data_IF_395486561925
#
_entry.id   IF_395486561925
#
_cell.length_a   1.000
_cell.length_b   1.000
_cell.length_c   1.000
_cell.angle_alpha   90.00
_cell.angle_beta   90.00
_cell.angle_gamma   90.00
#
_symmetry.space_group_name_H-M   'P 1'
#
loop_
_entity.id
_entity.type
_entity.pdbx_description
1 polymer ?
#
# COMPACT_ATOMS: atom_id res chain seq x y z
N UNK A 1 5.48 9.09 46.30
CA UNK A 1 4.70 9.24 44.83
C UNK A 1 5.60 9.51 43.58
N UNK A 2 6.90 9.29 44.03
CA UNK A 2 7.77 9.37 43.06
C UNK A 2 7.90 8.26 41.83
N UNK A 3 7.83 6.81 42.86
CA UNK A 3 8.13 5.86 41.66
C UNK A 3 7.12 5.66 40.52
N UNK A 4 5.97 5.82 40.88
CA UNK A 4 5.12 6.09 39.75
C UNK A 4 5.41 7.00 39.07
N UNK A 5 5.59 8.10 38.91
CA UNK A 5 6.19 8.89 37.84
C UNK A 5 7.24 8.71 37.20
N UNK A 6 8.23 7.66 38.18
CA UNK A 6 9.46 7.50 37.19
C UNK A 6 9.05 5.98 36.17
N UNK A 7 8.16 4.91 36.54
CA UNK A 7 7.90 4.55 35.60
C UNK A 7 6.67 4.98 34.98
N UNK A 8 6.56 5.91 34.52
CA UNK A 8 5.54 6.37 33.77
C UNK A 8 6.32 6.87 32.45
N UNK A 9 7.36 7.54 33.06
CA UNK A 9 8.31 8.50 32.38
C UNK A 9 9.16 7.35 31.04
N UNK A 10 9.38 6.02 31.55
CA UNK A 10 10.22 5.27 30.79
C UNK A 10 9.37 4.49 30.02
N UNK A 11 7.58 4.20 30.46
CA UNK A 11 6.92 3.23 29.94
C UNK A 11 6.05 3.60 28.85
N UNK A 12 5.88 5.30 28.98
CA UNK A 12 4.84 6.14 28.23
C UNK A 12 5.71 5.77 26.89
N UNK A 13 7.28 6.51 26.88
CA UNK A 13 7.80 6.51 25.62
C UNK A 13 8.24 5.01 24.75
N UNK A 14 8.24 4.46 25.69
CA UNK A 14 8.62 2.65 24.70
C UNK A 14 7.02 1.88 24.58
N UNK A 15 6.05 2.65 24.88
CA UNK A 15 4.77 1.71 24.61
C UNK A 15 4.30 2.79 23.40
N UNK A 16 4.95 3.89 23.08
CA UNK A 16 4.40 4.68 21.89
C UNK A 16 5.18 4.63 20.68
N UNK A 17 6.81 4.10 21.19
CA UNK A 17 7.02 4.29 19.82
C UNK A 17 7.03 2.38 19.51
N UNK A 18 6.80 1.69 20.30
CA UNK A 18 6.15 0.12 20.05
C UNK A 18 4.57 0.21 18.78
N UNK A 19 3.64 1.36 19.33
CA UNK A 19 2.85 1.39 18.95
C UNK A 19 2.65 1.83 17.49
N UNK A 20 3.82 2.96 17.35
CA UNK A 20 4.42 3.96 15.78
C UNK A 20 4.33 2.35 14.79
N UNK A 21 5.57 1.86 15.86
CA UNK A 21 6.14 0.91 14.75
C UNK A 21 5.06 -0.42 14.53
N UNK A 22 4.32 -0.37 14.83
CA UNK A 22 2.98 -1.70 14.77
C UNK A 22 2.10 -0.82 13.62
N UNK A 23 1.80 0.43 14.18
CA UNK A 23 0.83 1.01 13.00
C UNK A 23 1.53 0.76 12.00
N UNK A 24 2.69 1.44 11.53
CA UNK A 24 3.92 1.77 10.43
C UNK A 24 3.91 0.17 9.45
N UNK A 25 4.21 -1.08 10.28
CA UNK A 25 4.53 -2.01 10.14
C UNK A 25 2.73 -3.19 9.37
N UNK A 26 1.79 -2.31 9.90
CA UNK A 26 0.40 -2.81 9.46
C UNK A 26 0.44 -2.52 8.09
N UNK A 27 0.39 -0.96 7.95
CA UNK A 27 0.29 -0.04 6.22
C UNK A 27 1.22 -0.51 5.64
N UNK A 28 2.34 -0.90 5.78
CA UNK A 28 3.26 -1.72 5.17
C UNK A 28 2.54 -3.01 4.28
N UNK A 29 2.50 -4.08 5.32
CA UNK A 29 1.85 -5.33 5.05
C UNK A 29 0.23 -5.03 4.15
N UNK A 30 -0.68 -3.59 4.11
CA UNK A 30 -1.54 -3.60 3.86
C UNK A 30 -1.74 -3.31 2.23
N UNK A 31 -0.49 -2.27 2.16
CA UNK A 31 -0.09 -1.98 0.96
C UNK A 31 0.23 -3.17 0.10
N UNK A 32 1.60 -3.94 0.62
CA UNK A 32 1.86 -5.63 -0.13
C UNK A 32 0.51 -6.62 -0.19
N UNK A 33 -0.48 -6.27 0.21
CA UNK A 33 -1.28 -7.48 0.17
C UNK A 33 -2.23 -6.96 -1.07
N UNK A 34 -2.46 -5.93 -0.92
CA UNK A 34 -3.32 -4.80 -1.73
C UNK A 34 -2.78 -4.86 -3.12
N UNK A 35 -1.20 -4.95 -3.43
CA UNK A 35 -0.71 -5.24 -4.84
C UNK A 35 -0.85 -6.75 -4.96
N UNK A 36 -0.78 -7.71 -3.87
CA UNK A 36 -0.97 -8.82 -4.56
C UNK A 36 -2.21 -8.98 -4.91
N UNK A 37 -3.69 -8.69 -4.04
CA UNK A 37 -4.68 -8.51 -4.29
C UNK A 37 -5.12 -8.05 -5.74
N UNK A 38 -4.67 -6.88 -6.45
CA UNK A 38 -4.82 -6.60 -7.28
C UNK A 38 -4.39 -7.49 -8.49
N UNK A 39 -2.93 -8.10 -8.41
CA UNK A 39 -2.59 -9.12 -9.38
C UNK A 39 -3.28 -10.40 -9.69
N UNK A 40 -4.19 -10.73 -8.35
CA UNK A 40 -5.18 -11.96 -7.84
C UNK A 40 -6.17 -11.42 -8.67
N UNK A 41 -6.86 -10.51 -8.48
CA UNK A 41 -8.05 -9.98 -8.85
C UNK A 41 -7.92 -9.67 -10.61
N UNK A 42 -6.60 -9.15 -11.36
CA UNK A 42 -6.35 -9.17 -12.57
C UNK A 42 -6.51 -10.53 -13.41
N UNK A 43 -6.22 -11.34 -12.56
CA UNK A 43 -6.24 -13.02 -13.19
C UNK A 43 -7.63 -13.52 -12.99
N UNK A 44 -8.18 -13.71 -12.03
CA UNK A 44 -9.98 -13.27 -11.66
C UNK A 44 -10.67 -13.23 -12.10
N UNK A 45 -10.58 -11.56 -12.96
CA UNK A 45 -11.41 -11.25 -13.75
C UNK A 45 -10.96 -11.25 -15.21
N UNK A 46 -9.44 -11.44 -15.99
CA UNK A 46 -9.54 -11.40 -16.78
C UNK A 46 -9.52 -10.20 -17.07
N UNK A 47 -9.51 -8.70 -16.44
CA UNK A 47 -9.49 -7.63 -16.54
C UNK A 47 -7.78 -6.66 -16.12
N UNK A 48 -7.45 -6.09 -17.18
CA UNK A 48 -6.13 -4.79 -16.34
C UNK A 48 -6.61 -4.17 -14.99
N UNK A 49 -5.58 -4.61 -14.12
CA UNK A 49 -6.22 -3.33 -13.02
C UNK A 49 -5.44 -2.52 -12.63
N UNK A 50 -4.97 -1.40 -11.97
CA UNK A 50 -4.52 -0.21 -11.66
C UNK A 50 -4.90 0.01 -10.51
N UNK A 51 -3.32 0.54 -10.09
CA UNK A 51 -2.89 0.78 -8.39
C UNK A 51 -2.97 2.50 -8.53
N UNK A 52 -3.37 3.55 -8.46
CA UNK A 52 -2.76 4.86 -9.06
C UNK A 52 -2.50 5.27 -7.40
N UNK A 53 -1.46 5.50 -7.16
CA UNK A 53 -0.57 6.24 -5.68
C UNK A 53 -1.07 7.57 -6.07
N UNK A 54 -1.60 8.21 -4.88
CA UNK A 54 -1.60 9.73 -5.04
C UNK A 54 -0.93 10.10 -3.53
N UNK A 55 0.67 10.60 -4.07
CA UNK A 55 1.70 10.74 -3.06
C UNK A 55 1.12 11.76 -2.06
N UNK A 56 0.68 12.65 -2.83
CA UNK A 56 0.68 14.11 -2.03
C UNK A 56 -0.68 13.82 -0.98
N UNK A 57 -1.58 13.25 -1.25
CA UNK A 57 -2.89 12.70 -1.01
C UNK A 57 -2.69 11.73 -0.15
N UNK A 58 -1.75 10.97 0.57
CA UNK A 58 -1.35 10.11 0.97
C UNK A 58 -2.21 8.61 0.66
N UNK A 59 -3.11 8.49 0.06
CA UNK A 59 -3.72 7.65 -0.52
C UNK A 59 -3.20 6.50 -1.51
N UNK A 60 -4.01 5.64 -1.91
CA UNK A 60 -4.33 4.80 -3.47
C UNK A 60 -5.30 4.63 -3.60
N UNK A 61 -5.78 4.38 -4.60
CA UNK A 61 -7.22 3.51 -5.48
C UNK A 61 -7.05 2.48 -6.06
N UNK A 62 -7.58 1.30 -6.44
CA UNK A 62 -7.69 0.21 -7.07
C UNK A 62 -8.81 0.25 -8.10
N UNK A 63 -8.27 0.07 -9.46
CA UNK A 63 -9.29 0.30 -10.33
C UNK A 63 -8.93 -0.50 -11.19
N UNK A 64 -10.25 -1.32 -11.66
CA UNK A 64 -10.52 -2.10 -13.10
C UNK A 64 -10.80 -1.94 -14.46
N UNK A 65 -10.41 -2.27 -15.35
CA UNK A 65 -10.93 -1.91 -16.79
C UNK A 65 -9.65 -1.89 -17.75
N UNK A 66 -10.03 -2.08 -19.00
CA UNK A 66 -8.59 -2.52 -19.93
C UNK A 66 -7.98 -1.15 -20.17
N UNK A 67 -8.72 0.26 -20.52
CA UNK A 67 -8.17 1.47 -20.63
C UNK A 67 -8.70 2.23 -19.33
N UNK A 68 -7.85 3.40 -19.95
CA UNK A 68 -7.77 4.22 -18.41
C UNK A 68 -9.14 5.18 -19.23
N UNK A 69 -9.98 5.30 -19.74
CA UNK A 69 -11.34 5.77 -20.25
C UNK A 69 -12.35 4.81 -19.46
N UNK A 70 -12.08 3.52 -19.18
CA UNK A 70 -13.13 2.33 -18.93
C UNK A 70 -12.44 2.09 -17.42
N UNK A 71 -11.51 2.79 -17.01
CA UNK A 71 -10.92 2.21 -15.64
C UNK A 71 -12.31 2.59 -14.44
N UNK A 72 -12.93 1.64 -13.68
CA UNK A 72 -14.22 2.01 -12.59
C UNK A 72 -13.25 1.34 -11.67
N UNK A 73 -13.48 2.10 -10.20
CA UNK A 73 -13.21 1.54 -8.51
C UNK A 73 -13.73 0.36 -8.55
N UNK A 74 -12.74 -0.62 -8.23
CA UNK A 74 -13.17 -1.87 -8.16
C UNK A 74 -13.64 -1.70 -6.38
N UNK A 75 -14.40 -2.53 -6.22
CA UNK A 75 -15.33 -2.90 -4.55
C UNK A 75 -14.31 -3.42 -3.93
N UNK A 76 -13.95 -2.93 -2.70
CA UNK A 76 -13.09 -3.07 -2.04
C UNK A 76 -13.37 -4.78 -1.34
N UNK A 77 -12.88 -5.39 -0.46
CA UNK A 77 -12.89 -6.52 0.23
C UNK A 77 -13.54 -6.94 0.84
N UNK A 78 -14.53 -6.17 1.34
CA UNK A 78 -16.23 -6.21 1.94
C UNK A 78 -17.25 -5.86 1.41
N UNK A 79 -17.25 -5.26 0.43
CA UNK A 79 -18.25 -5.27 -0.75
C UNK A 79 -19.35 -3.96 -0.58
N UNK A 80 -18.54 -2.72 0.32
CA UNK A 80 -19.46 -2.09 0.88
C UNK A 80 -18.86 -0.11 0.66
N UNK A 81 -17.97 -0.60 0.03
CA UNK A 81 -17.21 0.94 -0.47
C UNK A 81 -16.39 0.61 -1.98
N UNK A 82 -16.02 1.52 -2.53
CA UNK A 82 -14.80 1.80 -3.50
C UNK A 82 -13.32 1.28 -2.62
N UNK A 83 -13.00 0.72 -3.62
CA UNK A 83 -11.71 0.44 -2.82
C UNK A 83 -10.51 1.48 -3.27
N UNK A 84 -10.58 2.08 -1.31
CA UNK A 84 -9.59 3.24 -1.37
C UNK A 84 -9.03 3.42 -0.18
N UNK A 85 -8.01 3.78 -0.31
CA UNK A 85 -7.23 3.29 0.99
C UNK A 85 -6.50 4.76 1.45
N UNK A 86 -6.46 5.33 2.59
CA UNK A 86 -5.73 6.52 2.76
C UNK A 86 -5.15 6.23 4.19
N UNK A 87 -4.13 6.58 3.94
CA UNK A 87 -2.72 6.40 4.58
C UNK A 87 -2.49 7.95 5.73
N UNK A 88 -1.86 7.68 6.83
CA UNK A 88 -2.20 8.76 7.81
C UNK A 88 -3.02 9.39 8.90
N UNK A 89 -4.35 7.97 8.43
CA UNK A 89 -5.04 8.45 9.70
C UNK A 89 -5.74 7.03 10.06
N UNK A 90 -6.51 7.06 11.33
CA UNK A 90 -7.46 5.59 11.87
C UNK A 90 -6.20 4.64 12.13
N UNK A 91 -6.01 3.63 11.87
CA UNK A 91 -5.06 2.57 11.99
C UNK A 91 -3.92 2.94 10.97
N UNK A 92 -3.59 3.63 10.13
CA UNK A 92 -2.50 3.94 9.31
C UNK A 92 -2.07 5.04 10.02
N UNK A 93 -2.67 5.72 10.94
CA UNK A 93 -2.07 7.47 11.49
C UNK A 93 -0.38 7.62 10.93
N UNK A 94 0.28 6.35 11.79
CA UNK A 94 1.86 6.77 11.35
C UNK A 94 2.89 6.38 9.58
N UNK A 95 2.04 6.93 8.84
CA UNK A 95 1.91 5.77 7.77
C UNK A 95 1.96 7.20 6.64
N UNK A 96 3.27 7.49 6.15
CA UNK A 96 3.23 8.33 5.38
C UNK A 96 3.96 7.89 3.82
N UNK A 97 2.58 7.57 2.90
CA UNK A 97 3.30 7.37 1.01
C UNK A 97 4.46 8.82 0.75
N UNK A 98 6.15 8.16 0.91
CA UNK A 98 6.71 9.39 0.05
C UNK A 98 7.23 9.10 -1.05
N UNK A 99 6.85 7.51 -1.73
CA UNK A 99 6.69 7.65 -3.44
C UNK A 99 6.69 6.44 -3.79
N UNK A 100 5.81 6.11 -5.21
CA UNK A 100 5.88 4.82 -5.50
C UNK A 100 6.30 5.47 -7.07
N UNK A 101 6.85 4.07 -7.19
CA UNK A 101 7.57 4.24 -8.78
C UNK A 101 7.65 2.80 -9.70
N UNK A 102 6.52 3.16 -10.72
CA UNK A 102 6.91 2.22 -12.01
C UNK A 102 7.12 2.84 -13.12
N UNK A 103 7.60 2.68 -13.64
CA UNK A 103 8.62 3.31 -14.76
C UNK A 103 8.16 4.54 -14.99
N UNK A 104 8.64 5.26 -13.81
CA UNK A 104 8.70 6.13 -13.97
C UNK A 104 7.12 7.48 -13.92
N UNK A 105 6.02 6.16 -13.20
CA UNK A 105 4.72 6.56 -13.37
C UNK A 105 4.58 5.96 -11.71
N UNK A 106 3.32 6.65 -10.76
CA UNK A 106 3.08 6.63 -9.55
C UNK A 106 1.95 5.13 -9.57
N UNK A 107 1.75 4.86 -10.81
CA UNK A 107 0.71 4.16 -11.42
C UNK A 107 1.17 2.37 -11.73
N UNK A 108 0.68 1.18 -10.46
CA UNK A 108 1.19 0.29 -10.89
C UNK A 108 -0.04 -0.62 -12.28
N UNK A 109 0.48 -0.85 -13.22
CA UNK A 109 -0.38 -1.83 -14.01
C UNK A 109 -0.68 -3.10 -13.86
N UNK A 110 -1.61 -3.57 -13.88
CA UNK A 110 -0.96 -5.45 -14.19
C UNK A 110 -2.03 -5.50 -15.31
N UNK A 111 -1.66 -6.66 -16.13
CA UNK A 111 -2.42 -7.15 -17.27
C UNK A 111 -3.42 -7.95 -16.97
N UNK A 112 -4.62 -8.78 -17.90
CA UNK A 112 -5.59 -9.86 -17.64
C UNK A 112 -4.71 -10.96 -17.09
N UNK A 113 -3.38 -11.23 -17.33
CA UNK A 113 -2.75 -12.63 -16.82
C UNK A 113 -2.09 -12.37 -15.41
N UNK A 114 -2.81 -11.36 -14.76
CA UNK A 114 -1.77 -11.22 -13.38
C UNK A 114 -0.37 -10.69 -13.85
N UNK A 115 -0.20 -10.46 -14.63
CA UNK A 115 1.64 -9.88 -14.93
C UNK A 115 1.63 -8.13 -14.70
N UNK A 116 2.52 -8.08 -13.88
CA UNK A 116 2.61 -6.31 -13.99
C UNK A 116 3.53 -6.03 -15.15
N UNK A 117 2.96 -5.12 -15.89
CA UNK A 117 3.41 -4.06 -16.71
C UNK A 117 4.69 -3.16 -16.56
N UNK A 118 5.72 -3.75 -16.50
CA UNK A 118 6.83 -3.03 -15.62
C UNK A 118 8.14 -3.34 -16.84
N UNK A 119 9.04 -2.34 -17.18
CA UNK A 119 10.19 -3.03 -17.85
C UNK A 119 11.07 -2.78 -16.50
N UNK A 120 11.44 -2.28 -15.65
CA UNK A 120 12.46 -2.25 -14.37
C UNK A 120 11.33 -2.90 -12.98
N UNK A 121 12.07 -2.97 -12.19
CA UNK A 121 11.51 -3.42 -10.26
C UNK A 121 10.60 -2.28 -10.44
N UNK A 122 9.32 -2.14 -9.70
CA UNK A 122 8.49 -1.22 -9.47
C UNK A 122 8.70 -1.35 -7.92
N UNK A 123 8.76 0.40 -7.11
CA UNK A 123 8.74 0.25 -5.60
C UNK A 123 8.17 1.30 -5.36
N UNK A 124 7.25 0.61 -3.65
CA UNK A 124 6.36 1.77 -2.83
C UNK A 124 7.11 2.46 -1.57
N UNK A 125 7.44 3.39 -1.25
CA UNK A 125 8.62 3.90 -0.16
C UNK A 125 7.33 4.34 0.86
N UNK A 126 7.05 4.02 2.16
CA UNK A 126 6.90 4.54 3.43
C UNK A 126 7.35 4.97 3.99
N UNK A 127 7.11 5.98 4.67
CA UNK A 127 8.02 6.81 6.15
C UNK A 127 9.71 7.11 6.10
N UNK A 128 9.88 7.06 4.38
CA UNK A 128 11.51 7.21 4.07
C UNK A 128 12.31 5.66 3.85
N UNK A 129 11.42 5.13 4.63
CA UNK A 129 12.71 3.75 5.11
C UNK A 129 11.87 2.83 4.92
N UNK A 130 11.05 2.48 4.67
CA UNK A 130 9.92 0.76 4.52
C UNK A 130 9.68 0.88 3.03
N UNK A 131 9.97 -0.35 2.51
CA UNK A 131 10.15 -0.16 0.99
C UNK A 131 9.36 -1.56 0.61
N UNK A 132 8.83 -1.63 -0.29
CA UNK A 132 7.60 -2.70 -0.60
C UNK A 132 8.38 -2.41 -2.49
N UNK A 133 8.58 -3.62 -2.71
CA UNK A 133 9.25 -3.75 -4.35
C UNK A 133 8.79 -5.00 -4.85
N UNK A 134 8.23 -4.27 -6.07
CA UNK A 134 7.52 -5.59 -6.92
C UNK A 134 8.65 -5.77 -8.38
N UNK A 135 8.62 -7.41 -8.23
CA UNK A 135 9.64 -7.65 -9.67
C UNK A 135 8.81 -7.45 -10.78
N UNK A 136 9.33 -6.80 -11.91
CA UNK A 136 8.67 -7.22 -12.75
C UNK A 136 8.90 -8.81 -13.48
N UNK A 137 7.71 -8.50 -14.47
CA UNK A 137 7.34 -9.84 -14.93
C UNK A 137 6.67 -11.04 -14.71
N UNK A 138 7.07 -11.45 -12.83
CA UNK A 138 6.68 -12.41 -12.48
C UNK A 138 5.55 -12.04 -10.87
N UNK A 139 5.44 -11.00 -11.23
CA UNK A 139 4.32 -10.28 -9.74
C UNK A 139 5.05 -10.32 -8.06
N UNK A 140 6.00 -10.72 -8.23
CA UNK A 140 6.67 -11.14 -6.95
C UNK A 140 6.85 -9.86 -5.60
N UNK A 141 5.49 -9.56 -4.72
CA UNK A 141 5.24 -8.60 -4.10
C UNK A 141 6.60 -8.60 -2.67
N UNK A 142 7.89 -8.43 -2.83
CA UNK A 142 8.44 -8.51 -1.47
C UNK A 142 8.81 -7.24 -0.60
N UNK A 143 8.40 -7.59 0.53
CA UNK A 143 8.90 -6.51 1.71
C UNK A 143 10.47 -6.71 2.08
N UNK A 144 10.98 -5.27 2.10
CA UNK A 144 12.13 -4.70 3.02
C UNK A 144 12.58 -4.10 3.83
#
# INVERSE_FOLDING_TARGET
MVLISALAAVIVPNLYDSYVSIARGSAVKQVARDLQYAEEYALAKRDTVWVEFNVPGNSYRIYGGNTTAEKALIEGTRGEHDFIVQLGVGEYVHAELTSAHFDGSPNFIIDHFGIPILNDNGRVVLNLTDTISVAAGIGTVTLQ
#
